data_IF_219520227873
#
_entry.id   IF_219520227873
#
_cell.length_a   1.000
_cell.length_b   1.000
_cell.length_c   1.000
_cell.angle_alpha   90.00
_cell.angle_beta   90.00
_cell.angle_gamma   90.00
#
_symmetry.space_group_name_H-M   'P 1'
#
loop_
_entity.id
_entity.type
_entity.pdbx_description
1 polymer ?
#
# COMPACT_ATOMS: atom_id res chain seq x y z
N UNK A 1 16.19 -9.72 -41.40
CA UNK A 1 14.66 -9.33 -40.94
C UNK A 1 14.29 -9.87 -39.59
N UNK A 2 14.15 -8.72 -38.63
CA UNK A 2 13.73 -8.59 -37.17
C UNK A 2 12.13 -8.96 -37.15
N UNK A 3 11.69 -10.23 -36.70
CA UNK A 3 9.97 -10.00 -36.77
C UNK A 3 9.72 -9.31 -35.53
N UNK A 4 9.44 -8.00 -35.12
CA UNK A 4 8.88 -7.39 -34.16
C UNK A 4 7.66 -7.89 -34.00
N UNK A 5 7.05 -9.64 -32.98
CA UNK A 5 6.67 -9.92 -32.28
C UNK A 5 5.75 -8.87 -31.16
N UNK A 6 4.70 -8.04 -31.93
CA UNK A 6 3.72 -7.13 -31.11
C UNK A 6 3.57 -7.93 -29.97
N UNK A 7 4.18 -8.78 -28.82
CA UNK A 7 3.61 -8.79 -28.19
C UNK A 7 2.65 -8.31 -27.24
N UNK A 8 1.15 -8.05 -27.21
CA UNK A 8 0.47 -7.44 -26.24
C UNK A 8 1.11 -7.15 -25.01
N UNK A 9 1.22 -6.41 -24.58
CA UNK A 9 2.07 -6.22 -22.76
C UNK A 9 0.99 -5.27 -22.35
N UNK A 10 0.59 -5.59 -20.97
CA UNK A 10 -0.39 -4.76 -20.18
C UNK A 10 -0.01 -4.94 -18.67
N UNK A 11 0.60 -3.57 -18.79
CA UNK A 11 1.54 -2.98 -17.21
C UNK A 11 -0.06 -2.32 -16.23
N UNK A 12 -0.14 -2.99 -15.34
CA UNK A 12 -0.76 -2.79 -14.20
C UNK A 12 -0.27 -1.96 -13.23
N UNK A 13 -0.98 -0.86 -12.57
CA UNK A 13 -0.54 -0.24 -11.18
C UNK A 13 -0.82 -0.99 -10.00
N UNK A 14 -0.37 -1.53 -8.85
CA UNK A 14 -1.13 -2.36 -7.96
C UNK A 14 -1.02 -1.79 -7.08
N UNK A 15 -1.87 -1.05 -6.00
CA UNK A 15 -1.78 -0.74 -5.31
C UNK A 15 -2.46 -1.20 -3.80
N UNK A 16 -2.91 -2.65 -3.81
CA UNK A 16 -3.43 -3.58 -3.11
C UNK A 16 -2.70 -3.51 -1.96
N UNK A 17 -3.22 -3.79 -0.70
CA UNK A 17 -2.80 -3.56 0.36
C UNK A 17 -2.74 -5.18 0.88
N UNK A 18 -1.41 -5.39 2.25
CA UNK A 18 -1.42 -6.51 2.28
C UNK A 18 -2.61 -7.47 3.03
N UNK A 19 -3.17 -6.68 3.20
CA UNK A 19 -4.57 -7.59 4.14
C UNK A 19 -5.74 -7.81 2.74
N UNK A 20 -5.17 -7.68 1.35
CA UNK A 20 -6.23 -7.60 0.19
C UNK A 20 -5.47 -8.66 -0.79
N UNK A 21 -4.61 -9.34 0.20
CA UNK A 21 -3.66 -10.91 -0.46
C UNK A 21 -4.49 -11.58 -1.68
N UNK A 22 -5.82 -11.86 -0.80
CA UNK A 22 -6.67 -12.61 -1.33
C UNK A 22 -7.37 -12.02 -2.83
N UNK A 23 -7.70 -10.70 -2.88
CA UNK A 23 -8.20 -9.75 -3.93
C UNK A 23 -7.04 -9.90 -4.85
N UNK A 24 -5.68 -9.65 -4.36
CA UNK A 24 -4.49 -9.67 -5.31
C UNK A 24 -4.71 -11.09 -6.37
N UNK A 25 -4.33 -11.68 -5.82
CA UNK A 25 -4.14 -13.32 -5.76
C UNK A 25 -5.37 -13.54 -6.96
N UNK A 26 -6.72 -13.25 -6.65
CA UNK A 26 -8.34 -13.34 -7.61
C UNK A 26 -7.89 -12.40 -8.68
N UNK A 27 -7.23 -10.99 -8.57
CA UNK A 27 -7.08 -10.42 -10.16
C UNK A 27 -5.79 -10.95 -10.79
N UNK A 28 -4.80 -11.37 -10.63
CA UNK A 28 -4.08 -12.48 -11.06
C UNK A 28 -4.36 -13.36 -11.60
N UNK A 29 -5.30 -14.19 -11.40
CA UNK A 29 -6.03 -15.37 -12.22
C UNK A 29 -6.94 -14.83 -12.84
N UNK A 30 -7.85 -13.54 -13.23
CA UNK A 30 -8.80 -12.74 -13.79
C UNK A 30 -7.96 -13.13 -14.85
N UNK A 31 -6.41 -12.08 -14.77
CA UNK A 31 -6.34 -11.27 -15.68
C UNK A 31 -5.35 -13.19 -16.45
N UNK A 32 -5.40 -13.94 -16.04
CA UNK A 32 -4.89 -15.75 -16.50
C UNK A 32 -6.14 -15.71 -17.49
N UNK A 33 -7.72 -15.65 -16.74
CA UNK A 33 -8.88 -16.24 -17.75
C UNK A 33 -8.39 -15.30 -18.98
N UNK A 34 -8.25 -14.12 -18.61
CA UNK A 34 -8.27 -13.61 -20.16
C UNK A 34 -6.61 -13.38 -21.35
N UNK A 35 -6.43 -14.69 -21.18
CA UNK A 35 -4.91 -15.00 -21.51
C UNK A 35 -4.03 -14.43 -21.79
N UNK A 36 -4.13 -13.57 -20.56
CA UNK A 36 -2.73 -12.77 -20.14
C UNK A 36 -1.48 -13.57 -19.18
N UNK A 37 -0.41 -13.56 -18.99
CA UNK A 37 0.17 -14.30 -17.76
C UNK A 37 1.06 -13.34 -17.09
N UNK A 38 1.59 -13.28 -15.44
CA UNK A 38 2.16 -12.35 -15.13
C UNK A 38 3.79 -12.74 -15.65
N UNK A 39 4.48 -11.59 -16.01
CA UNK A 39 5.81 -12.19 -16.79
C UNK A 39 6.46 -11.08 -16.16
N UNK A 40 6.10 -10.59 -14.61
CA UNK A 40 7.63 -9.73 -14.33
C UNK A 40 6.79 -8.73 -13.36
N UNK A 41 7.69 -8.33 -12.16
CA UNK A 41 6.56 -6.90 -11.61
C UNK A 41 8.28 -6.20 -11.88
N UNK A 42 7.76 -4.47 -11.95
CA UNK A 42 8.79 -3.36 -11.64
C UNK A 42 8.47 -2.58 -10.21
N UNK A 43 9.87 -2.37 -10.44
CA UNK A 43 10.05 -1.49 -8.33
C UNK A 43 10.13 -2.54 -7.25
N UNK A 44 10.35 -2.37 -6.51
CA UNK A 44 11.16 -3.10 -5.11
C UNK A 44 10.04 -3.37 -4.45
N UNK A 45 9.16 -3.21 -4.39
CA UNK A 45 7.16 -3.25 -3.51
C UNK A 45 6.10 -4.23 -4.11
N UNK A 46 6.64 -4.63 -5.54
CA UNK A 46 5.39 -5.16 -6.49
C UNK A 46 4.56 -3.91 -7.29
N UNK A 47 4.60 -3.04 -7.11
CA UNK A 47 3.92 -1.51 -7.06
C UNK A 47 3.28 -1.72 -8.96
N UNK A 48 4.07 -2.30 -9.38
CA UNK A 48 3.85 -2.38 -10.86
C UNK A 48 3.75 -3.83 -11.19
N UNK A 49 2.53 -4.09 -12.03
CA UNK A 49 2.19 -5.48 -12.14
C UNK A 49 2.51 -5.70 -13.89
N UNK A 50 3.22 -6.59 -14.19
CA UNK A 50 3.85 -6.89 -16.22
C UNK A 50 3.33 -7.80 -16.48
N UNK A 51 1.72 -7.87 -17.35
CA UNK A 51 1.40 -9.01 -17.83
C UNK A 51 1.87 -9.19 -19.25
N UNK A 52 1.80 -10.59 -20.19
CA UNK A 52 2.09 -10.47 -21.25
C UNK A 52 0.83 -11.55 -22.20
N UNK A 53 0.88 -11.21 -22.96
CA UNK A 53 -0.29 -11.80 -23.75
C UNK A 53 0.21 -13.11 -24.62
N UNK A 54 -0.92 -14.36 -23.96
CA UNK A 54 -0.44 -16.02 -24.64
C UNK A 54 -2.04 -16.53 -24.89
N UNK A 55 -2.68 -15.92 -25.85
CA UNK A 55 -3.65 -16.61 -26.03
C UNK A 55 -3.81 -18.09 -26.45
N UNK A 56 -2.59 -18.68 -26.79
CA UNK A 56 -2.61 -20.41 -27.16
C UNK A 56 -2.03 -20.89 -25.99
N UNK A 57 -1.66 -20.29 -24.78
CA UNK A 57 -1.49 -21.17 -23.62
C UNK A 57 -2.51 -21.39 -22.66
N UNK A 58 -2.19 -22.95 -22.13
CA UNK A 58 -3.61 -23.31 -21.42
C UNK A 58 -3.62 -22.51 -19.70
N UNK A 59 -4.68 -22.09 -19.09
CA UNK A 59 -4.73 -21.06 -18.08
C UNK A 59 -3.93 -22.04 -17.20
N UNK A 60 -2.38 -21.67 -17.06
CA UNK A 60 -1.52 -22.15 -15.75
C UNK A 60 -2.07 -21.23 -14.92
N UNK A 61 -2.11 -21.91 -13.23
CA UNK A 61 -2.31 -21.57 -11.77
C UNK A 61 -1.31 -20.92 -11.55
N UNK A 62 -1.38 -19.86 -10.78
CA UNK A 62 -0.40 -18.83 -9.98
C UNK A 62 -0.30 -19.56 -7.93
N UNK A 63 0.42 -19.56 -7.70
CA UNK A 63 0.84 -19.83 -6.00
C UNK A 63 1.48 -18.79 -5.71
N UNK A 64 0.70 -17.64 -5.17
CA UNK A 64 1.47 -16.46 -4.59
C UNK A 64 1.60 -16.61 -3.24
N UNK A 65 2.72 -16.58 -2.77
CA UNK A 65 3.44 -16.58 -1.24
C UNK A 65 4.49 -15.41 -0.58
N UNK A 66 4.10 -14.63 0.49
CA UNK A 66 5.21 -13.43 1.22
C UNK A 66 5.64 -14.24 2.03
N UNK A 67 7.01 -13.85 1.47
CA UNK A 67 8.23 -14.42 2.12
C UNK A 67 8.42 -13.74 3.61
N UNK A 68 8.95 -14.48 4.47
CA UNK A 68 9.22 -14.28 5.96
C UNK A 68 8.50 -13.77 6.57
N UNK A 69 6.31 -14.57 6.01
CA UNK A 69 5.58 -14.42 6.85
C UNK A 69 5.37 -15.38 8.30
N UNK A 70 6.20 -16.31 7.90
CA UNK A 70 5.90 -17.31 8.85
C UNK A 70 6.49 -18.50 8.57
N UNK A 71 7.06 -18.99 9.47
CA UNK A 71 8.02 -20.35 8.95
C UNK A 71 7.82 -21.57 8.56
N UNK A 72 5.94 -22.28 8.51
CA UNK A 72 5.47 -22.75 7.74
C UNK A 72 5.62 -22.51 5.93
N UNK A 73 5.14 -21.54 5.82
CA UNK A 73 5.12 -20.45 4.71
C UNK A 73 6.04 -20.64 4.40
N UNK A 74 7.54 -20.47 4.71
CA UNK A 74 8.68 -19.81 3.97
C UNK A 74 8.94 -21.54 4.02
N UNK A 75 8.61 -22.72 4.84
CA UNK A 75 9.08 -23.94 4.54
C UNK A 75 8.58 -24.54 3.58
N UNK A 76 6.86 -23.85 2.53
CA UNK A 76 6.53 -24.37 1.98
C UNK A 76 6.94 -23.64 0.49
N UNK A 77 7.43 -22.37 0.67
CA UNK A 77 8.40 -21.98 -0.60
C UNK A 77 9.83 -22.28 -0.81
N UNK A 78 10.35 -22.91 0.06
CA UNK A 78 11.36 -23.55 0.19
C UNK A 78 11.48 -25.26 -0.99
N UNK A 79 10.60 -26.01 -0.47
CA UNK A 79 9.82 -27.05 -1.12
C UNK A 79 9.60 -27.16 -2.27
N UNK A 80 8.71 -25.74 -2.61
CA UNK A 80 8.56 -25.72 -4.02
C UNK A 80 9.80 -25.18 -5.10
N UNK A 81 10.57 -24.66 -4.53
CA UNK A 81 11.96 -24.55 -5.11
C UNK A 81 12.59 -25.91 -5.49
N UNK A 82 12.74 -26.27 -4.18
CA UNK A 82 13.68 -28.07 -4.22
C UNK A 82 12.66 -28.74 -5.15
N UNK A 83 11.42 -28.90 -5.17
CA UNK A 83 10.31 -29.56 -6.11
C UNK A 83 10.81 -29.33 -7.67
N UNK A 84 11.41 -27.99 -7.97
CA UNK A 84 11.53 -27.47 -8.89
C UNK A 84 10.50 -26.64 -9.86
N UNK A 85 9.76 -25.88 -9.06
CA UNK A 85 8.81 -24.85 -9.68
C UNK A 85 9.08 -24.23 -9.96
N UNK A 86 8.50 -23.53 -11.61
CA UNK A 86 9.15 -22.93 -11.89
C UNK A 86 8.52 -21.03 -11.73
N UNK A 87 9.60 -20.64 -10.91
CA UNK A 87 9.32 -19.00 -10.34
C UNK A 87 8.90 -18.36 -11.75
N UNK A 88 7.43 -17.65 -11.27
CA UNK A 88 7.46 -16.37 -12.63
C UNK A 88 7.72 -15.18 -11.87
N UNK A 89 8.29 -14.81 -10.90
CA UNK A 89 8.21 -13.43 -10.57
C UNK A 89 8.59 -13.25 -8.67
N UNK A 90 10.04 -12.88 -8.26
CA UNK A 90 10.13 -12.72 -6.97
C UNK A 90 11.04 -11.63 -6.83
N UNK A 91 10.65 -10.53 -5.86
CA UNK A 91 10.79 -9.37 -4.87
C UNK A 91 11.28 -9.90 -3.45
N UNK A 92 11.19 -8.88 -3.14
CA UNK A 92 11.79 -9.21 -1.40
C UNK A 92 10.40 -9.62 -0.43
N UNK A 93 9.40 -9.67 -1.48
CA UNK A 93 7.91 -9.18 -0.40
C UNK A 93 7.41 -10.52 -0.50
N UNK A 94 7.43 -10.46 -2.04
CA UNK A 94 6.66 -11.76 -2.62
C UNK A 94 7.35 -13.25 -3.75
N UNK A 95 6.79 -14.37 -3.49
CA UNK A 95 7.52 -15.12 -4.78
C UNK A 95 6.05 -15.63 -5.25
N UNK A 96 6.06 -15.89 -6.55
CA UNK A 96 5.06 -16.43 -6.94
C UNK A 96 5.65 -17.94 -8.01
N UNK A 97 5.10 -19.22 -7.74
CA UNK A 97 5.00 -20.00 -8.15
C UNK A 97 4.18 -20.45 -10.10
N UNK A 98 4.46 -20.98 -10.93
CA UNK A 98 3.61 -21.24 -11.91
C UNK A 98 3.53 -23.09 -11.83
N UNK A 99 2.46 -22.94 -11.55
CA UNK A 99 1.96 -24.71 -11.14
C UNK A 99 0.72 -25.16 -12.35
N UNK A 100 1.53 -26.31 -12.23
CA UNK A 100 0.47 -27.55 -13.87
C UNK A 100 -0.60 -28.18 -13.02
N UNK A 101 -1.40 -27.53 -13.21
CA UNK A 101 -3.02 -28.26 -12.73
C UNK A 101 -2.77 -27.87 -11.54
N UNK A 102 -4.73 -28.04 -11.02
CA UNK A 102 -4.85 -27.39 -9.75
C UNK A 102 -5.60 -29.03 -8.66
N UNK A 103 -5.25 -30.25 -9.06
CA UNK A 103 -6.26 -30.95 -8.63
C UNK A 103 -5.30 -31.61 -7.49
N UNK A 104 -3.92 -31.96 -7.36
CA UNK A 104 -3.02 -32.35 -6.40
C UNK A 104 -2.39 -31.48 -5.72
N UNK A 105 -2.06 -30.11 -5.71
CA UNK A 105 -1.82 -28.80 -5.61
C UNK A 105 -2.75 -27.95 -4.30
N UNK A 106 -3.92 -28.09 -4.89
CA UNK A 106 -5.26 -27.36 -4.26
C UNK A 106 -4.64 -27.35 -2.83
N UNK A 107 -4.96 -28.57 -1.95
CA UNK A 107 -5.46 -28.22 -0.58
C UNK A 107 -4.11 -28.19 0.33
N UNK A 108 -2.77 -27.88 -0.58
CA UNK A 108 -1.82 -27.65 0.09
C UNK A 108 -1.86 -26.12 0.21
N UNK A 109 -1.84 -25.66 -1.15
CA UNK A 109 -2.13 -23.80 -1.18
C UNK A 109 -3.23 -23.43 -1.07
N UNK A 110 -4.49 -23.90 -0.53
CA UNK A 110 -5.35 -23.38 0.00
C UNK A 110 -5.07 -23.22 0.93
N UNK A 111 -4.50 -24.44 1.95
CA UNK A 111 -4.38 -23.95 3.44
C UNK A 111 -3.14 -23.21 3.95
N UNK A 112 -2.36 -22.85 2.64
CA UNK A 112 -1.15 -21.83 2.73
C UNK A 112 -1.53 -20.35 2.57
N UNK A 113 -2.80 -19.94 1.50
CA UNK A 113 -3.34 -19.02 1.21
C UNK A 113 -4.33 -18.53 2.40
N UNK A 114 -5.15 -19.31 3.02
CA UNK A 114 -5.88 -19.30 4.18
C UNK A 114 -4.77 -18.38 5.65
N UNK A 115 -3.80 -19.65 5.50
CA UNK A 115 -2.90 -19.33 7.06
C UNK A 115 -2.62 -17.75 6.09
N UNK A 116 -2.10 -17.33 5.32
CA UNK A 116 -1.41 -15.97 4.45
C UNK A 116 -2.69 -15.35 4.86
N UNK A 117 -3.54 -15.17 4.51
CA UNK A 117 -4.67 -14.16 5.24
C UNK A 117 -5.16 -13.94 6.12
N UNK A 118 -4.97 -15.30 7.24
CA UNK A 118 -5.75 -14.39 8.47
C UNK A 118 -4.74 -14.41 9.24
N UNK A 119 -2.89 -14.50 8.98
CA UNK A 119 -1.61 -13.71 9.30
C UNK A 119 -1.54 -12.14 9.20
N UNK A 120 -2.28 -12.00 7.56
CA UNK A 120 -2.50 -10.93 7.33
C UNK A 120 -3.53 -10.16 7.74
N UNK A 121 -4.64 -10.95 7.93
CA UNK A 121 -6.04 -9.66 7.79
C UNK A 121 -6.37 -9.07 9.00
N UNK A 122 -6.84 -7.97 8.93
CA UNK A 122 -6.51 -6.79 10.25
C UNK A 122 -7.63 -7.14 11.16
N UNK A 123 -7.14 -7.04 12.69
CA UNK A 123 -8.49 -6.98 13.47
C UNK A 123 -9.61 -5.54 14.07
N UNK A 124 -10.52 -5.41 13.20
CA UNK A 124 -11.58 -4.56 12.74
C UNK A 124 -11.72 -3.63 14.20
N UNK A 125 -12.56 -4.52 15.48
CA UNK A 125 -12.14 -3.48 16.70
C UNK A 125 -11.04 -2.89 17.02
N UNK A 126 -10.07 -3.57 17.00
CA UNK A 126 -8.68 -2.71 17.66
C UNK A 126 -8.22 -1.83 16.29
N UNK A 127 -8.51 -1.94 15.10
CA UNK A 127 -7.88 -0.70 13.92
C UNK A 127 -8.97 0.42 14.03
N UNK A 128 -10.11 0.45 14.01
CA UNK A 128 -10.95 0.89 14.23
C UNK A 128 -10.94 2.23 15.50
N UNK A 129 -10.88 1.41 16.67
CA UNK A 129 -10.45 2.10 17.68
C UNK A 129 -9.19 2.46 17.37
N UNK A 130 -8.26 2.08 17.14
CA UNK A 130 -6.90 3.06 16.66
C UNK A 130 -7.09 3.93 15.91
N UNK A 131 -7.54 3.71 14.38
CA UNK A 131 -8.30 4.72 13.58
C UNK A 131 -8.60 5.81 14.29
N UNK A 132 -9.87 6.12 14.86
CA UNK A 132 -10.54 6.50 15.53
C UNK A 132 -10.09 7.66 16.71
N UNK A 133 -9.45 7.36 17.53
CA UNK A 133 -8.17 7.92 18.18
C UNK A 133 -7.26 8.72 17.69
N UNK A 134 -6.53 7.78 16.44
CA UNK A 134 -5.84 8.88 15.83
C UNK A 134 -6.71 10.19 15.03
N UNK A 135 -7.34 10.10 14.18
CA UNK A 135 -8.13 11.15 14.08
C UNK A 135 -8.71 11.83 14.76
N UNK A 136 -8.95 11.62 15.83
CA UNK A 136 -9.54 12.60 16.75
C UNK A 136 -8.52 13.35 17.22
N UNK A 137 -7.30 12.71 17.29
CA UNK A 137 -6.16 13.68 18.39
C UNK A 137 -5.34 14.45 16.86
N UNK A 138 -5.72 14.05 15.58
CA UNK A 138 -5.73 14.67 14.44
C UNK A 138 -6.27 15.68 14.00
N UNK A 139 -7.50 15.77 14.64
CA UNK A 139 -8.56 16.87 14.27
C UNK A 139 -8.05 18.14 15.14
N UNK A 140 -7.89 17.72 16.82
CA UNK A 140 -7.53 18.48 17.63
C UNK A 140 -6.17 19.40 17.51
N UNK A 141 -5.52 18.46 16.86
CA UNK A 141 -4.12 18.88 16.63
C UNK A 141 -4.58 19.96 15.27
N UNK A 142 -4.92 19.80 14.48
CA UNK A 142 -5.29 20.87 13.50
C UNK A 142 -6.01 22.16 14.23
N UNK A 143 -6.96 22.00 14.99
CA UNK A 143 -7.61 22.97 15.78
C UNK A 143 -6.69 23.69 16.34
N UNK A 144 -6.16 23.13 17.14
CA UNK A 144 -5.00 23.98 17.94
C UNK A 144 -4.24 24.84 17.20
N UNK A 145 -3.69 24.22 16.09
CA UNK A 145 -3.00 24.66 14.93
C UNK A 145 -3.00 26.28 14.42
N UNK A 146 -4.43 26.09 14.11
CA UNK A 146 -5.07 27.26 13.46
C UNK A 146 -5.60 28.37 14.44
N UNK A 147 -5.34 28.02 15.93
CA UNK A 147 -5.77 28.98 16.89
C UNK A 147 -4.14 29.44 17.59
N UNK A 148 -3.23 28.57 16.84
CA UNK A 148 -1.74 29.40 17.55
C UNK A 148 -1.42 30.13 16.53
N UNK A 149 -1.98 29.74 14.73
CA UNK A 149 -1.36 30.85 13.67
C UNK A 149 -1.47 32.31 14.33
N UNK A 150 -2.19 32.80 14.77
CA UNK A 150 -2.14 34.38 15.42
C UNK A 150 -1.00 34.57 16.10
N UNK A 151 -0.07 34.14 16.79
CA UNK A 151 0.84 34.32 17.39
C UNK A 151 1.89 34.53 17.04
N UNK A 152 2.46 33.60 15.93
CA UNK A 152 3.88 32.91 15.26
C UNK A 152 3.87 33.35 13.70
N UNK A 153 5.29 32.29 13.43
CA UNK A 153 6.20 32.51 11.87
C UNK A 153 5.30 32.31 11.01
N UNK A 154 4.64 33.28 10.29
CA UNK A 154 3.43 33.53 9.58
C UNK A 154 3.59 32.29 8.53
N UNK A 155 4.61 32.05 7.87
CA UNK A 155 4.74 31.81 6.54
C UNK A 155 4.77 29.99 7.07
N UNK A 156 5.82 29.55 7.60
CA UNK A 156 5.90 28.26 8.48
C UNK A 156 4.72 27.76 8.94
N UNK A 157 3.94 28.04 9.44
CA UNK A 157 2.87 27.67 10.55
C UNK A 157 1.68 27.60 9.36
N UNK A 158 1.44 28.06 7.93
CA UNK A 158 0.89 27.97 7.48
C UNK A 158 1.11 26.92 6.34
N UNK A 159 2.72 26.69 6.14
CA UNK A 159 2.77 25.47 5.41
C UNK A 159 2.71 24.54 6.01
N UNK A 160 2.92 23.98 7.61
CA UNK A 160 2.74 23.09 7.67
C UNK A 160 1.36 22.62 8.55
N UNK A 161 -0.21 24.08 8.49
CA UNK A 161 -1.17 23.43 8.61
C UNK A 161 -1.77 22.85 6.84
N UNK A 162 -1.18 23.98 6.15
CA UNK A 162 -1.95 23.41 4.82
C UNK A 162 -1.23 21.34 4.34
N UNK A 163 0.23 21.43 4.66
CA UNK A 163 0.56 19.96 4.56
C UNK A 163 -0.08 19.11 5.87
N UNK A 164 -1.12 19.32 6.99
CA UNK A 164 -1.78 19.07 8.01
C UNK A 164 -2.54 17.94 7.09
N UNK A 165 -3.84 19.45 6.79
CA UNK A 165 -5.21 19.21 6.00
C UNK A 165 -4.84 18.58 4.95
N UNK A 166 -4.01 18.61 4.22
CA UNK A 166 -3.83 17.63 2.58
C UNK A 166 -3.26 16.39 3.27
N UNK A 167 -2.83 16.09 4.18
CA UNK A 167 -2.64 14.43 5.38
C UNK A 167 -4.02 13.60 5.20
N UNK A 168 -4.66 14.88 6.17
CA UNK A 168 -6.06 13.99 6.60
C UNK A 168 -7.06 14.01 5.52
N UNK A 169 -6.88 15.06 4.31
CA UNK A 169 -7.44 14.85 3.28
C UNK A 169 -7.37 13.36 2.49
N UNK A 170 -5.70 13.22 2.52
CA UNK A 170 -5.48 11.86 1.88
C UNK A 170 -5.56 10.67 2.81
N UNK A 171 -5.70 10.61 4.11
CA UNK A 171 -6.36 9.65 4.79
C UNK A 171 -7.96 9.66 4.33
N UNK A 172 -8.64 10.15 4.31
CA UNK A 172 -9.69 10.23 3.77
C UNK A 172 -10.14 9.57 2.62
N UNK A 173 -9.43 9.79 1.67
CA UNK A 173 -9.51 8.74 0.24
C UNK A 173 -9.55 7.28 0.42
N UNK A 174 -8.45 6.98 1.53
CA UNK A 174 -8.00 5.43 1.50
C UNK A 174 -9.15 5.11 3.02
N UNK A 175 -9.57 5.66 3.52
CA UNK A 175 -10.48 5.03 4.69
C UNK A 175 -11.44 5.06 3.97
N UNK A 176 -12.28 6.12 3.06
CA UNK A 176 -13.33 6.03 2.83
C UNK A 176 -13.58 4.75 1.66
N UNK A 177 -12.41 4.26 0.80
CA UNK A 177 -12.41 3.25 -0.08
C UNK A 177 -12.50 1.75 0.73
N UNK A 178 -11.81 1.74 1.97
CA UNK A 178 -11.83 0.60 2.62
C UNK A 178 -13.26 0.70 3.60
N UNK A 179 -14.00 1.40 4.00
CA UNK A 179 -15.13 1.82 4.70
C UNK A 179 -16.28 0.69 3.66
N UNK A 180 -16.35 1.80 2.18
CA UNK A 180 -17.16 1.17 1.08
C UNK A 180 -16.99 -0.48 0.58
N UNK A 181 -15.69 -0.57 0.75
CA UNK A 181 -15.53 -2.48 0.52
C UNK A 181 -16.18 -3.00 1.75
N UNK A 182 -16.24 -2.59 3.04
CA UNK A 182 -16.78 -3.24 4.22
C UNK A 182 -18.00 -2.98 4.17
N UNK A 183 -18.72 -2.17 3.47
CA UNK A 183 -20.35 -2.12 3.69
C UNK A 183 -20.45 -2.72 2.67
N UNK A 184 -20.14 -3.13 1.34
CA UNK A 184 -20.70 -3.72 0.13
C UNK A 184 -20.39 -5.25 0.06
N UNK A 185 -19.77 -5.47 1.67
CA UNK A 185 -19.76 -7.01 2.00
C UNK A 185 -18.09 -7.61 1.04
N UNK A 186 -17.08 -7.30 0.71
CA UNK A 186 -16.20 -7.25 -0.56
C UNK A 186 -15.12 -8.16 0.79
N UNK A 187 -15.08 -7.39 2.30
CA UNK A 187 -14.27 -8.41 3.30
C UNK A 187 -15.20 -9.79 4.01
N UNK A 188 -14.32 -10.87 4.03
CA UNK A 188 -14.13 -11.86 5.19
C UNK A 188 -14.05 -11.97 6.01
N UNK A 189 -15.11 -12.00 7.11
CA UNK A 189 -14.93 -11.68 8.64
C UNK A 189 -14.31 -13.04 9.62
N UNK A 190 -13.10 -13.30 10.10
CA UNK A 190 -12.77 -14.48 10.47
C UNK A 190 -12.41 -14.22 12.06
N UNK A 191 -13.02 -14.53 12.95
CA UNK A 191 -12.48 -14.52 14.24
C UNK A 191 -11.93 -13.16 14.83
N UNK A 192 -13.20 -12.11 13.74
CA UNK A 192 -12.98 -10.56 14.52
C UNK A 192 -11.93 -9.93 13.44
N UNK A 193 -11.64 -10.64 12.65
CA UNK A 193 -10.28 -10.30 11.62
C UNK A 193 -11.14 -10.40 10.24
N UNK A 194 -10.54 -9.19 9.61
CA UNK A 194 -11.14 -8.69 8.26
C UNK A 194 -10.02 -9.00 7.00
N UNK A 195 -9.91 -10.04 6.35
CA UNK A 195 -9.25 -9.61 4.89
C UNK A 195 -10.51 -9.22 4.08
N UNK A 196 -9.69 -8.62 2.56
CA UNK A 196 -11.07 -8.24 1.18
C UNK A 196 -10.47 -9.47 0.38
N UNK A 197 -11.36 -10.13 -0.10
CA UNK A 197 -11.22 -11.48 -1.09
C UNK A 197 -11.30 -10.60 -2.14
N UNK A 198 -12.43 -9.52 -2.46
CA UNK A 198 -12.67 -8.84 -3.91
C UNK A 198 -12.40 -7.26 -3.20
N UNK A 199 -12.38 -6.43 -4.61
CA UNK A 199 -12.14 -5.32 -4.18
C UNK A 199 -12.87 -4.44 -5.64
N UNK A 200 -13.59 -3.22 -4.96
CA UNK A 200 -14.53 -2.16 -5.40
C UNK A 200 -13.73 -1.15 -6.80
N UNK A 201 -14.62 -1.16 -8.13
CA UNK A 201 -13.69 0.01 -8.57
C UNK A 201 -13.83 1.53 -7.94
N UNK A 202 -14.85 1.28 -7.16
CA UNK A 202 -14.72 2.88 -6.56
C UNK A 202 -13.25 2.97 -5.28
N UNK A 203 -12.74 1.74 -4.97
CA UNK A 203 -11.79 1.39 -3.93
C UNK A 203 -10.79 1.82 -4.95
N UNK A 204 -10.87 0.89 -5.34
CA UNK A 204 -9.20 0.97 -6.43
C UNK A 204 -9.42 2.52 -7.43
N UNK A 205 -10.63 3.44 -7.68
CA UNK A 205 -10.47 5.14 -8.02
C UNK A 205 -9.76 5.70 -6.75
N UNK A 206 -10.32 5.40 -5.42
CA UNK A 206 -10.09 6.45 -4.71
C UNK A 206 -8.52 5.90 -3.75
N UNK A 207 -8.21 4.67 -3.97
CA UNK A 207 -6.99 4.60 -4.08
C UNK A 207 -6.00 5.48 -4.76
N UNK A 208 -6.26 5.20 -5.74
CA UNK A 208 -5.39 5.86 -7.16
C UNK A 208 -5.30 7.11 -6.63
N UNK A 209 -6.36 8.12 -6.70
CA UNK A 209 -6.49 9.88 -6.29
C UNK A 209 -5.56 9.96 -5.12
N UNK A 210 -5.91 8.96 -4.07
CA UNK A 210 -4.93 8.96 -3.09
C UNK A 210 -3.14 8.84 -2.79
N UNK A 211 -2.74 7.97 -3.88
CA UNK A 211 -1.13 7.85 -4.52
C UNK A 211 -1.21 8.94 -5.31
N UNK A 212 -1.71 10.00 -6.00
CA UNK A 212 -1.13 10.91 -6.88
C UNK A 212 -1.42 11.80 -5.58
N UNK A 213 -2.42 11.90 -4.65
CA UNK A 213 -2.67 13.53 -3.69
C UNK A 213 -1.06 13.27 -2.68
N UNK A 214 -1.09 11.81 -2.55
CA UNK A 214 -0.01 11.54 -1.68
C UNK A 214 1.40 12.29 -2.55
N UNK A 215 2.20 11.85 -3.77
CA UNK A 215 3.13 12.03 -4.13
C UNK A 215 3.25 13.71 -4.98
N UNK A 216 1.46 14.42 -4.86
CA UNK A 216 1.52 16.13 -5.29
C UNK A 216 1.87 16.83 -3.63
N UNK A 217 1.74 15.81 -2.36
CA UNK A 217 1.83 16.57 -0.83
C UNK A 217 3.31 16.46 -0.88
N UNK A 218 3.71 15.01 -1.29
CA UNK A 218 5.58 15.34 -0.96
C UNK A 218 6.68 16.31 -1.56
N UNK A 219 5.79 16.12 -3.25
CA UNK A 219 6.90 17.62 -3.91
C UNK A 219 6.85 18.59 -3.68
N UNK A 220 5.17 19.02 -3.81
CA UNK A 220 4.68 20.46 -3.13
C UNK A 220 5.63 20.61 -1.91
N UNK A 221 5.39 19.83 -1.01
CA UNK A 221 6.00 19.98 0.57
C UNK A 221 7.80 20.67 0.42
N UNK A 222 8.46 19.36 -0.60
CA UNK A 222 9.99 19.79 -0.47
C UNK A 222 9.82 21.26 -1.78
N UNK A 223 9.37 21.13 -2.77
CA UNK A 223 9.70 22.48 -3.26
C UNK A 223 9.39 23.86 -2.34
N UNK A 224 8.08 23.76 -1.60
CA UNK A 224 7.70 25.36 -1.50
C UNK A 224 8.47 25.12 0.26
N UNK A 225 9.54 24.01 0.87
CA UNK A 225 10.13 24.03 1.86
C UNK A 225 11.73 24.79 1.54
N UNK A 226 12.19 24.07 0.12
CA UNK A 226 13.33 24.59 -0.35
C UNK A 226 13.28 26.19 -0.69
N UNK A 227 11.70 26.91 -1.09
CA UNK A 227 11.77 27.94 -1.62
C UNK A 227 11.52 29.23 -0.68
N UNK A 228 11.48 28.32 0.47
CA UNK A 228 11.07 29.35 1.86
C UNK A 228 12.28 29.31 2.52
N UNK A 229 13.21 28.37 2.54
CA UNK A 229 15.13 28.21 2.72
C UNK A 229 15.91 29.30 2.30
N UNK A 230 15.61 29.47 0.81
CA UNK A 230 16.06 30.54 -0.50
C UNK A 230 16.06 31.62 0.10
N UNK A 231 14.72 31.97 0.48
CA UNK A 231 14.62 33.35 0.85
C UNK A 231 14.37 33.62 2.29
N UNK A 232 14.00 33.18 3.11
CA UNK A 232 13.77 33.73 4.37
C UNK A 232 15.73 34.00 5.22
N UNK A 233 16.37 33.43 4.62
CA UNK A 233 18.11 32.95 5.02
C UNK A 233 18.04 33.52 6.73
N UNK A 234 17.22 32.47 7.51
CA UNK A 234 17.34 32.64 9.01
C UNK A 234 17.27 31.02 9.48
N UNK A 235 18.42 30.91 10.19
CA UNK A 235 19.21 29.52 10.66
C UNK A 235 17.58 28.83 11.19
N UNK A 236 16.98 29.83 12.30
CA UNK A 236 15.46 29.20 12.70
C UNK A 236 14.32 28.11 11.75
N UNK A 237 14.76 29.00 10.71
CA UNK A 237 13.33 29.31 9.58
C UNK A 237 14.05 27.40 8.83
N UNK A 238 15.40 27.88 9.06
CA UNK A 238 15.96 26.29 8.56
C UNK A 238 15.90 24.95 9.68
N UNK A 239 15.67 25.04 10.93
CA UNK A 239 15.89 24.17 11.48
C UNK A 239 14.62 23.63 11.38
N UNK A 240 13.69 24.24 11.73
CA UNK A 240 12.26 23.73 11.49
C UNK A 240 11.47 23.07 10.18
N UNK A 241 12.37 23.89 8.96
CA UNK A 241 11.76 22.50 7.86
C UNK A 241 12.73 21.37 8.10
N UNK A 242 13.93 21.58 8.59
CA UNK A 242 14.78 20.46 8.48
C UNK A 242 14.14 19.31 9.47
N UNK A 243 13.37 19.61 10.85
CA UNK A 243 12.18 19.17 11.65
C UNK A 243 11.33 18.17 10.52
N UNK A 244 10.36 19.29 9.87
CA UNK A 244 9.67 18.89 8.80
C UNK A 244 9.60 17.68 8.47
N UNK A 245 11.10 17.70 7.64
CA UNK A 245 11.45 16.83 6.83
C UNK A 245 11.93 15.86 7.17
N UNK A 246 12.56 15.29 8.78
CA UNK A 246 13.22 14.58 9.58
C UNK A 246 11.51 13.46 10.01
N UNK A 247 10.48 14.46 10.26
CA UNK A 247 9.43 13.84 10.75
C UNK A 247 8.91 13.18 9.73
N UNK A 248 8.59 13.61 8.09
CA UNK A 248 8.25 13.24 7.55
C UNK A 248 8.98 11.86 6.68
N UNK A 249 10.45 11.70 6.66
CA UNK A 249 11.27 10.84 6.94
C UNK A 249 11.11 9.63 7.43
N UNK A 250 11.02 9.85 9.03
CA UNK A 250 10.35 8.99 10.40
C UNK A 250 9.24 8.32 9.49
N UNK A 251 8.49 8.78 9.50
CA UNK A 251 6.81 8.76 9.05
C UNK A 251 6.88 7.60 7.96
N UNK A 252 7.62 8.14 6.35
CA UNK A 252 8.13 7.46 5.58
C UNK A 252 8.77 6.49 5.89
N UNK A 253 9.67 6.05 6.54
CA UNK A 253 10.26 4.79 7.21
C UNK A 253 9.30 4.02 8.18
N UNK A 254 8.58 4.19 8.97
CA UNK A 254 7.43 3.83 9.50
C UNK A 254 6.68 2.70 8.35
N UNK A 255 6.18 3.70 7.33
CA UNK A 255 5.39 3.27 6.22
C UNK A 255 6.20 1.76 5.56
N UNK A 256 7.30 1.31 5.84
CA UNK A 256 8.06 0.26 5.46
C UNK A 256 7.97 -0.51 6.53
N UNK A 257 7.60 -0.44 7.90
CA UNK A 257 7.44 -1.55 8.95
C UNK A 257 5.91 -2.99 8.20
N UNK A 258 5.57 -3.27 9.39
CA UNK A 258 4.62 -4.18 9.19
C UNK A 258 3.72 -3.79 8.61
N UNK A 259 3.03 -2.27 8.60
CA UNK A 259 1.89 -1.56 8.36
C UNK A 259 2.21 -0.80 6.09
N UNK A 260 2.92 -1.84 5.83
CA UNK A 260 3.78 -1.46 3.99
C UNK A 260 3.00 -1.00 3.27
N UNK A 261 1.63 -0.73 3.64
CA UNK A 261 0.61 -0.36 3.03
C UNK A 261 -0.63 0.45 3.64
N UNK A 262 -0.41 0.56 5.22
CA UNK A 262 -1.91 0.84 5.40
C UNK A 262 -1.44 2.54 5.77
N UNK A 263 -2.75 3.01 4.83
CA UNK A 263 -3.14 4.67 5.16
C UNK A 263 -3.06 5.33 6.74
N UNK A 264 -2.85 4.56 7.92
CA UNK A 264 -2.89 5.04 8.96
C UNK A 264 -1.70 5.92 9.61
N UNK A 265 -0.32 5.50 8.69
CA UNK A 265 1.33 6.21 8.71
C UNK A 265 0.41 8.17 8.20
N UNK A 266 -0.52 8.34 7.34
CA UNK A 266 -0.61 9.52 7.29
C UNK A 266 -0.98 10.03 8.75
N UNK A 267 -2.40 9.64 9.14
CA UNK A 267 -2.81 10.07 10.69
C UNK A 267 -1.18 9.94 11.81
N UNK A 268 -0.21 9.19 11.48
CA UNK A 268 1.21 9.19 12.54
C UNK A 268 1.65 10.29 12.26
N UNK A 269 2.29 10.78 10.89
CA UNK A 269 2.88 11.83 10.13
C UNK A 269 2.19 13.28 10.99
N UNK A 270 0.54 13.12 10.48
CA UNK A 270 0.26 14.75 11.01
C UNK A 270 -0.03 14.91 12.50
N UNK A 271 0.14 14.01 13.33
CA UNK A 271 -0.32 14.44 14.56
C UNK A 271 1.23 14.68 15.12
N UNK A 272 2.32 13.31 14.47
CA UNK A 272 3.92 14.11 14.42
C UNK A 272 3.75 15.32 14.21
N UNK A 273 3.54 16.05 13.25
CA UNK A 273 4.08 17.32 12.63
C UNK A 273 3.47 18.28 13.81
N UNK A 274 2.24 17.74 14.19
CA UNK A 274 1.48 18.97 14.76
C UNK A 274 1.99 19.21 16.13
N UNK A 275 2.65 18.32 16.77
CA UNK A 275 2.65 18.00 18.02
C UNK A 275 4.60 18.63 18.46
N UNK A 276 5.48 17.88 17.27
CA UNK A 276 6.80 18.64 17.14
C UNK A 276 7.59 19.32 16.30
N UNK A 277 6.60 20.17 15.06
CA UNK A 277 6.76 21.05 14.17
C UNK A 277 5.99 22.35 14.15
#
# INVERSE_FOLDING_TARGET
MFKKSNHKYKIIYNNYQFYESSALIGFIRNQMTEGYYLCGMIGEFCNILKFCYAKTKSPKSCAIFRKRLDEQIDAEIENMKNEGAKIICQNNLYIIFEVDSYEVVETKLEIAEKKQNNLLSVPIKKSIVFISVLLVLSVIGLILKILLIENGNLHINILSLVICLALIINFLFYFTGDMHDIIFGMGTCTDGKIYFSTRTKFKDMLFHVGDIFKFGILLGSICISVAILLIANDEVIAIDVLKMWLICCIGGYASRLRYQRSYIYLLLIEVLLVTLG
#
